data_IF_839830360015
#
_entry.id   IF_839830360015
#
_cell.length_a   1.000
_cell.length_b   1.000
_cell.length_c   1.000
_cell.angle_alpha   90.00
_cell.angle_beta   90.00
_cell.angle_gamma   90.00
#
_symmetry.space_group_name_H-M   'P 1'
#
loop_
_entity.id
_entity.type
_entity.pdbx_description
1 polymer ?
#
# COMPACT_ATOMS: atom_id res chain seq x y z
N UNK A 1 1.01 23.30 6.02
CA UNK A 1 1.07 22.15 6.84
C UNK A 1 0.04 21.04 5.71
N UNK A 2 0.57 19.95 5.21
CA UNK A 2 0.19 19.48 4.12
C UNK A 2 -1.10 17.67 5.27
N UNK A 3 -2.22 18.43 5.19
CA UNK A 3 -3.03 17.51 6.57
C UNK A 3 -3.69 16.65 5.12
N UNK A 4 -2.96 16.20 4.29
CA UNK A 4 -3.66 15.23 3.18
C UNK A 4 -3.61 13.63 3.57
N UNK A 5 -4.21 12.68 3.42
CA UNK A 5 -4.43 11.39 3.89
C UNK A 5 -3.16 10.58 3.53
N UNK A 6 -2.52 9.69 4.10
CA UNK A 6 -1.33 9.14 3.78
C UNK A 6 -1.94 7.99 3.08
N UNK A 7 -1.32 7.92 2.06
CA UNK A 7 -1.65 6.13 1.45
C UNK A 7 -0.80 5.34 1.14
N UNK A 8 -0.83 4.13 1.84
CA UNK A 8 -0.11 3.10 2.05
C UNK A 8 -0.24 2.20 0.76
N UNK A 9 0.83 1.65 -0.12
CA UNK A 9 1.14 0.63 -0.82
C UNK A 9 1.08 -0.42 -0.19
N UNK A 10 0.86 -1.55 -0.09
CA UNK A 10 1.49 -2.53 0.60
C UNK A 10 0.74 -4.23 -0.60
N UNK A 11 1.58 -4.84 -0.51
CA UNK A 11 1.74 -6.36 -0.60
C UNK A 11 1.70 -7.41 0.14
N UNK A 12 0.54 -8.63 -0.35
CA UNK A 12 0.63 -9.61 0.39
C UNK A 12 1.83 -10.59 -0.15
N UNK A 13 3.05 -10.69 0.95
CA UNK A 13 4.43 -11.84 0.93
C UNK A 13 3.96 -12.97 1.44
N UNK A 14 4.60 -13.99 1.52
CA UNK A 14 4.48 -15.26 2.44
C UNK A 14 5.88 -15.03 2.75
N UNK A 15 5.87 -15.02 4.26
CA UNK A 15 6.89 -14.87 5.09
C UNK A 15 7.48 -16.41 5.01
N UNK A 16 9.20 -16.27 5.74
CA UNK A 16 9.60 -18.06 5.48
C UNK A 16 8.68 -18.72 6.49
N UNK A 17 8.05 -18.50 6.95
CA UNK A 17 7.33 -19.34 8.40
C UNK A 17 6.15 -20.03 7.25
N UNK A 18 5.75 -19.55 6.15
CA UNK A 18 4.72 -19.89 5.37
C UNK A 18 3.60 -18.80 5.79
N UNK A 19 3.72 -17.99 6.84
CA UNK A 19 2.11 -17.48 6.78
C UNK A 19 2.47 -15.87 6.16
N UNK A 20 0.94 -15.80 5.48
CA UNK A 20 0.69 -14.16 4.96
C UNK A 20 0.84 -13.06 5.39
N UNK A 21 1.66 -12.21 5.38
CA UNK A 21 1.93 -10.87 5.61
C UNK A 21 1.57 -9.60 5.09
N UNK A 22 1.13 -8.69 4.88
CA UNK A 22 1.15 -7.45 4.09
C UNK A 22 2.41 -6.72 4.46
N UNK A 23 3.34 -6.11 3.69
CA UNK A 23 4.39 -5.23 3.76
C UNK A 23 3.95 -3.87 2.59
N UNK A 24 4.17 -2.90 3.37
CA UNK A 24 3.89 -1.95 2.69
C UNK A 24 5.43 -1.37 1.75
N UNK A 25 4.91 -1.57 0.86
CA UNK A 25 6.24 -0.65 -0.51
C UNK A 25 6.50 0.35 -0.83
N UNK A 26 5.20 1.27 -0.01
CA UNK A 26 5.32 2.76 -0.75
C UNK A 26 4.50 3.47 0.72
N UNK A 27 4.70 4.70 1.14
CA UNK A 27 3.93 5.65 1.89
C UNK A 27 3.96 7.09 1.63
N UNK A 28 3.09 7.23 0.63
CA UNK A 28 2.64 8.87 -0.24
C UNK A 28 1.93 9.54 0.09
N UNK A 29 1.65 10.81 -0.08
CA UNK A 29 0.05 11.53 0.24
C UNK A 29 -0.08 11.95 -0.99
N UNK A 30 0.43 11.64 -2.02
CA UNK A 30 -0.08 11.64 -3.63
C UNK A 30 -0.73 10.36 -3.74
N UNK A 31 -1.81 10.67 -4.07
CA UNK A 31 -2.75 9.75 -4.63
C UNK A 31 -2.62 8.88 -5.75
N UNK A 32 -2.20 10.15 -6.81
CA UNK A 32 -1.71 9.41 -7.98
C UNK A 32 -0.82 8.38 -8.06
N UNK A 33 0.54 8.57 -7.62
CA UNK A 33 1.77 7.73 -6.94
C UNK A 33 0.88 6.39 -6.48
N UNK A 34 0.25 6.79 -5.41
CA UNK A 34 0.42 5.20 -5.09
C UNK A 34 -0.93 4.52 -5.77
N UNK A 35 -1.71 5.21 -6.45
CA UNK A 35 -2.34 4.43 -7.77
C UNK A 35 -1.57 3.90 -8.57
N UNK A 36 -0.53 4.49 -9.17
CA UNK A 36 0.27 4.06 -10.06
C UNK A 36 1.12 2.73 -9.76
N UNK A 37 1.75 2.99 -8.46
CA UNK A 37 2.45 1.84 -7.87
C UNK A 37 1.38 0.89 -7.93
N UNK A 38 0.37 1.02 -7.35
CA UNK A 38 -0.84 -0.20 -6.95
C UNK A 38 -1.30 -0.81 -8.61
N UNK A 39 -1.67 0.01 -9.65
CA UNK A 39 -1.95 -1.00 -10.74
C UNK A 39 -0.71 -1.51 -11.33
N UNK A 40 0.57 -0.80 -11.10
CA UNK A 40 1.88 -1.62 -11.71
C UNK A 40 2.11 -3.07 -11.22
N UNK A 41 2.17 -2.94 -9.93
CA UNK A 41 1.75 -4.33 -8.89
C UNK A 41 0.44 -5.21 -9.33
N UNK A 42 -0.40 -4.94 -9.74
CA UNK A 42 -1.68 -5.74 -10.24
C UNK A 42 -1.86 -6.26 -11.27
N UNK A 43 -0.71 -6.03 -11.84
CA UNK A 43 -0.50 -6.18 -13.56
C UNK A 43 0.01 -7.41 -13.53
N UNK A 44 1.43 -7.72 -12.07
CA UNK A 44 1.53 -8.91 -11.70
C UNK A 44 0.57 -9.72 -11.04
N UNK A 45 -0.27 -10.86 -12.47
CA UNK A 45 -1.24 -11.70 -11.96
C UNK A 45 -1.42 -12.17 -10.55
N UNK A 46 0.04 -12.65 -10.19
CA UNK A 46 0.41 -13.46 -8.55
C UNK A 46 0.29 -12.54 -7.58
N UNK A 47 0.68 -11.12 -7.70
CA UNK A 47 0.96 -10.13 -6.88
C UNK A 47 -0.87 -9.69 -6.03
N UNK A 48 -0.40 -10.40 -4.63
CA UNK A 48 -2.03 -9.24 -4.41
C UNK A 48 -1.45 -7.47 -3.47
N UNK A 49 -1.53 -6.36 -4.26
CA UNK A 49 -1.48 -5.34 -3.76
C UNK A 49 -2.82 -4.80 -3.33
N UNK A 50 -2.63 -3.83 -2.39
CA UNK A 50 -3.86 -3.09 -1.72
C UNK A 50 -3.39 -1.50 -1.24
N UNK A 51 -4.29 -0.80 -1.55
CA UNK A 51 -4.08 0.27 -1.21
C UNK A 51 -4.86 0.60 0.09
N UNK A 52 -4.13 1.85 1.46
CA UNK A 52 -4.55 1.39 2.67
C UNK A 52 -4.40 3.39 2.79
N UNK A 53 -5.12 3.85 3.00
CA UNK A 53 -5.59 5.52 3.01
C UNK A 53 -5.65 5.38 4.84
N UNK A 54 -4.62 6.21 5.18
CA UNK A 54 -4.73 6.23 6.64
C UNK A 54 -4.78 8.03 6.69
N UNK A 55 -5.84 8.34 7.54
CA UNK A 55 -6.57 9.43 7.75
C UNK A 55 -5.33 9.76 9.09
N UNK A 56 -4.85 10.59 9.43
CA UNK A 56 -3.98 11.12 11.27
C UNK A 56 -5.09 11.96 11.75
N UNK A 57 -6.34 10.80 12.26
CA UNK A 57 -7.24 11.65 12.78
C UNK A 57 -8.12 11.10 13.40
N UNK A 58 -7.96 10.40 14.41
CA UNK A 58 -8.63 9.85 15.86
C UNK A 58 -7.42 10.13 17.09
N UNK A 59 -7.56 10.92 18.24
CA UNK A 59 -7.20 10.73 19.18
C UNK A 59 -8.69 10.83 20.02
#
# INVERSE_FOLDING_TARGET
MNDGPLYVVSVLERLEDGRLAWRGLLSTRDEEEAKALHASLIADEDVKARIEVVEQGKR
#
